data_IF_783208696537
#
_entry.id   IF_783208696537
#
_cell.length_a   1.000
_cell.length_b   1.000
_cell.length_c   1.000
_cell.angle_alpha   90.00
_cell.angle_beta   90.00
_cell.angle_gamma   90.00
#
_symmetry.space_group_name_H-M   'P 1'
#
loop_
_entity.id
_entity.type
_entity.pdbx_description
1 polymer ?
#
# COMPACT_ATOMS: atom_id res chain seq x y z
N UNK A 1 -4.37 -19.41 -25.39
CA UNK A 1 -4.56 -18.36 -25.34
C UNK A 1 -4.52 -18.01 -23.77
N UNK A 2 -4.18 -16.54 -23.94
CA UNK A 2 -4.25 -16.29 -22.22
C UNK A 2 -5.37 -15.34 -21.72
N UNK A 3 -6.19 -15.79 -20.84
CA UNK A 3 -7.80 -15.07 -20.39
C UNK A 3 -7.14 -13.81 -20.96
N UNK A 4 -8.55 -12.78 -21.48
CA UNK A 4 -8.53 -11.38 -21.45
C UNK A 4 -9.24 -10.95 -19.97
N UNK A 5 -8.80 -9.97 -19.45
CA UNK A 5 -8.86 -9.46 -18.40
C UNK A 5 -10.28 -8.70 -18.59
N UNK A 6 -11.54 -8.73 -17.77
CA UNK A 6 -13.02 -7.97 -18.23
C UNK A 6 -12.75 -6.70 -17.06
N UNK A 7 -13.20 -5.78 -18.24
CA UNK A 7 -13.31 -4.26 -17.55
C UNK A 7 -14.95 -3.68 -17.27
N UNK A 8 -15.54 -4.79 -17.43
CA UNK A 8 -17.52 -4.54 -16.79
C UNK A 8 -17.21 -4.11 -15.74
N UNK A 9 -16.46 -4.18 -14.49
CA UNK A 9 -16.74 -3.57 -13.32
C UNK A 9 -15.67 -2.79 -13.17
N UNK A 10 -16.04 -1.35 -12.46
CA UNK A 10 -15.03 -0.29 -11.71
C UNK A 10 -13.99 -1.38 -10.82
N UNK A 11 -12.99 -1.27 -11.15
CA UNK A 11 -11.55 -1.49 -10.60
C UNK A 11 -11.39 -0.95 -9.74
N UNK A 12 -11.30 -1.71 -8.55
CA UNK A 12 -11.01 -0.77 -6.60
C UNK A 12 -9.98 -1.64 -6.09
N UNK A 13 -8.00 -1.14 -5.80
CA UNK A 13 -7.60 -1.32 -4.89
C UNK A 13 -7.45 -1.15 -3.49
N UNK A 14 -7.71 -2.46 -2.68
CA UNK A 14 -7.82 -2.54 -1.23
C UNK A 14 -6.90 -3.11 -0.43
N UNK A 15 -6.46 -2.78 0.35
CA UNK A 15 -5.71 -3.79 1.48
C UNK A 15 -6.11 -3.68 2.68
N UNK A 16 -5.22 -4.87 3.39
CA UNK A 16 -5.39 -5.18 4.75
C UNK A 16 -4.26 -4.71 5.38
N UNK A 17 -4.86 -3.79 6.41
CA UNK A 17 -3.28 -3.04 7.24
C UNK A 17 -3.58 -3.57 8.85
N UNK A 18 -2.85 -3.21 9.50
CA UNK A 18 -2.85 -3.79 11.19
C UNK A 18 -1.89 -4.24 11.90
N UNK A 19 -1.73 -4.30 13.25
CA UNK A 19 -0.66 -5.17 13.64
C UNK A 19 -0.33 -6.73 13.51
N UNK A 20 0.73 -7.49 13.91
CA UNK A 20 0.94 -8.67 13.50
C UNK A 20 0.31 -9.56 14.30
N UNK A 21 -0.45 -10.90 13.76
CA UNK A 21 -1.18 -12.00 14.46
C UNK A 21 -2.28 -11.50 14.45
N UNK A 22 -2.97 -9.89 14.66
CA UNK A 22 -4.36 -9.65 14.17
C UNK A 22 -4.93 -10.02 12.83
N UNK A 23 -4.60 -11.59 12.42
CA UNK A 23 -4.97 -12.15 11.13
C UNK A 23 -5.71 -11.43 10.07
N UNK A 24 -4.95 -10.59 9.69
CA UNK A 24 -5.03 -9.72 8.25
C UNK A 24 -5.19 -11.02 7.13
N UNK A 25 -4.70 -11.79 7.23
CA UNK A 25 -3.73 -12.77 6.07
C UNK A 25 -4.90 -13.20 6.19
N UNK A 26 -5.75 -14.09 7.49
CA UNK A 26 -6.50 -14.95 7.43
C UNK A 26 -7.86 -14.47 7.38
N UNK A 27 -8.23 -13.12 7.01
CA UNK A 27 -8.99 -12.55 7.02
C UNK A 27 -9.59 -12.26 5.55
N UNK A 28 -8.00 -12.11 4.41
CA UNK A 28 -8.08 -12.29 2.76
C UNK A 28 -8.63 -13.55 2.40
N UNK A 29 -7.86 -14.74 3.24
CA UNK A 29 -8.19 -15.85 3.12
C UNK A 29 -10.03 -16.49 3.35
N UNK A 30 -10.38 -15.57 4.11
CA UNK A 30 -11.79 -16.05 4.70
C UNK A 30 -12.63 -15.11 3.64
N UNK A 31 -12.59 -13.45 2.91
CA UNK A 31 -13.21 -12.68 1.85
C UNK A 31 -12.88 -13.82 0.74
N UNK A 32 -11.61 -14.44 0.14
CA UNK A 32 -11.96 -15.07 -0.56
C UNK A 32 -12.68 -16.95 -0.94
N UNK A 33 -12.79 -17.35 0.69
CA UNK A 33 -13.59 -18.55 0.93
C UNK A 33 -15.21 -18.25 0.74
N UNK A 34 -15.91 -16.96 1.45
CA UNK A 34 -17.08 -16.56 1.35
C UNK A 34 -17.92 -16.25 0.24
N UNK A 35 -16.82 -15.55 -0.42
CA UNK A 35 -16.85 -15.06 -1.72
C UNK A 35 -17.24 -16.21 -2.77
N UNK A 36 -16.39 -17.27 -2.77
CA UNK A 36 -16.41 -18.30 -3.45
C UNK A 36 -18.03 -19.34 -3.04
N UNK A 37 -18.03 -19.38 -1.92
CA UNK A 37 -19.78 -19.43 -1.23
C UNK A 37 -20.35 -18.87 -1.80
N UNK A 38 -20.63 -17.92 -1.59
CA UNK A 38 -21.53 -16.78 -2.75
C UNK A 38 -21.97 -16.53 -3.87
N UNK A 39 -20.44 -17.87 -4.99
CA UNK A 39 -21.09 -18.15 -5.88
C UNK A 39 -20.04 -16.86 -7.08
N UNK A 40 -19.46 -16.44 -6.24
CA UNK A 40 -18.00 -15.20 -7.10
C UNK A 40 -17.11 -16.39 -7.99
N UNK A 41 -16.73 -15.88 -9.08
CA UNK A 41 -15.52 -15.97 -9.35
C UNK A 41 -14.50 -15.56 -8.53
N UNK A 42 -13.83 -16.27 -7.86
CA UNK A 42 -12.47 -15.90 -7.05
C UNK A 42 -11.82 -17.60 -7.07
N UNK A 43 -10.32 -16.90 -7.19
CA UNK A 43 -9.22 -18.16 -7.14
C UNK A 43 -8.94 -18.39 -5.72
N UNK A 44 -9.99 -19.22 -5.11
CA UNK A 44 -9.11 -19.96 -3.86
C UNK A 44 -7.99 -19.82 -3.56
N UNK A 45 -7.72 -19.40 -2.31
CA UNK A 45 -6.21 -19.27 -1.71
C UNK A 45 -6.54 -19.26 0.01
N UNK A 46 -5.93 -20.73 0.26
CA UNK A 46 -5.36 -20.76 2.19
C UNK A 46 -4.72 -19.67 2.07
N UNK A 47 -4.50 -19.25 4.14
CA UNK A 47 -3.28 -18.65 4.13
C UNK A 47 -1.80 -18.77 3.54
N UNK A 48 -1.69 -20.36 3.54
CA UNK A 48 -0.23 -20.55 3.26
C UNK A 48 -0.24 -20.36 1.63
N UNK A 49 -0.86 -20.41 0.96
CA UNK A 49 -0.49 -19.58 -0.09
C UNK A 49 -0.96 -18.44 -0.61
N UNK A 50 -1.38 -17.57 0.01
CA UNK A 50 -1.04 -16.13 0.08
C UNK A 50 0.28 -15.79 1.01
N UNK A 51 0.76 -16.31 2.29
CA UNK A 51 2.23 -15.96 2.66
C UNK A 51 3.02 -17.23 2.28
N UNK A 52 3.10 -17.39 1.03
CA UNK A 52 3.57 -18.29 0.23
C UNK A 52 5.23 -18.52 -0.02
N UNK A 53 5.80 -17.51 0.76
CA UNK A 53 7.88 -17.89 0.44
C UNK A 53 7.99 -18.68 1.71
N UNK A 54 9.11 -19.43 1.70
CA UNK A 54 9.62 -20.19 2.87
C UNK A 54 9.96 -19.81 4.11
N UNK A 55 10.50 -18.38 4.14
CA UNK A 55 10.54 -17.79 5.17
C UNK A 55 9.18 -17.15 5.90
N UNK A 56 8.17 -16.57 4.80
CA UNK A 56 6.62 -16.37 5.19
C UNK A 56 6.24 -17.57 6.02
N UNK A 57 6.32 -18.95 5.84
CA UNK A 57 5.64 -20.01 6.47
C UNK A 57 6.19 -20.49 7.45
N UNK A 58 7.96 -19.74 7.43
CA UNK A 58 8.87 -20.80 8.90
C UNK A 58 8.10 -20.27 9.91
N UNK A 59 7.90 -18.63 9.81
CA UNK A 59 8.24 -17.52 10.62
C UNK A 59 6.57 -17.24 10.98
N UNK A 60 5.49 -17.74 9.74
CA UNK A 60 4.15 -17.38 10.57
C UNK A 60 3.61 -16.42 10.45
N UNK A 61 4.54 -15.15 9.23
CA UNK A 61 4.25 -13.68 9.15
C UNK A 61 4.14 -13.52 7.85
N UNK A 62 3.45 -12.37 7.38
CA UNK A 62 3.51 -11.97 6.08
C UNK A 62 4.77 -10.96 6.25
N UNK A 63 5.55 -11.65 4.99
CA UNK A 63 6.90 -10.41 4.42
C UNK A 63 6.81 -9.67 3.42
N UNK A 64 5.99 -10.43 2.12
CA UNK A 64 5.99 -9.65 0.68
C UNK A 64 4.57 -9.26 0.62
N UNK A 65 4.25 -8.29 -0.09
CA UNK A 65 3.09 -8.02 -0.73
C UNK A 65 2.57 -9.04 -1.11
N UNK A 66 1.20 -9.32 -1.05
CA UNK A 66 0.42 -10.34 -1.77
C UNK A 66 -0.95 -9.70 -2.22
N UNK A 67 -0.84 -10.06 -3.66
CA UNK A 67 -2.18 -9.57 -4.40
C UNK A 67 -3.17 -10.58 -4.46
N UNK A 68 -4.29 -10.08 -4.49
CA UNK A 68 -5.34 -11.24 -4.26
C UNK A 68 -6.35 -10.56 -5.42
N UNK A 69 -7.45 -11.41 -6.20
CA UNK A 69 -8.36 -10.84 -6.78
C UNK A 69 -9.49 -11.59 -6.51
N UNK A 70 -10.62 -10.17 -6.27
CA UNK A 70 -12.15 -11.01 -6.46
C UNK A 70 -13.16 -9.83 -6.97
N UNK A 71 -14.04 -10.21 -7.16
CA UNK A 71 -15.23 -9.65 -7.51
C UNK A 71 -16.54 -9.76 -6.38
N UNK A 72 -16.94 -8.80 -6.45
CA UNK A 72 -18.55 -8.15 -5.57
C UNK A 72 -19.58 -8.04 -6.88
N UNK A 73 -21.02 -7.86 -6.23
CA UNK A 73 -21.82 -7.72 -7.78
C UNK A 73 -21.38 -6.82 -8.42
N UNK A 74 -21.12 -5.70 -7.81
CA UNK A 74 -20.35 -4.46 -8.27
C UNK A 74 -19.34 -3.89 -8.71
N UNK A 75 -18.22 -4.48 -8.16
CA UNK A 75 -16.92 -4.18 -7.98
C UNK A 75 -15.99 -5.13 -8.37
N UNK A 76 -14.86 -5.19 -9.03
CA UNK A 76 -13.75 -5.92 -9.09
C UNK A 76 -12.70 -4.89 -7.71
N UNK A 77 -12.33 -6.36 -7.53
CA UNK A 77 -10.80 -5.57 -5.90
C UNK A 77 -9.50 -6.31 -6.43
N UNK A 78 -8.82 -5.64 -6.58
CA UNK A 78 -7.31 -5.77 -6.09
C UNK A 78 -6.95 -5.98 -4.69
N UNK A 79 -6.53 -6.97 -3.61
CA UNK A 79 -6.81 -6.87 -2.73
C UNK A 79 -5.23 -7.32 -2.15
N UNK A 80 -4.60 -6.17 -1.36
CA UNK A 80 -3.21 -6.37 -1.05
C UNK A 80 -3.07 -7.04 0.37
N UNK A 81 -2.50 -7.73 0.57
CA UNK A 81 -2.22 -8.26 1.89
C UNK A 81 -0.91 -7.91 2.54
N UNK A 82 -0.60 -6.65 3.40
CA UNK A 82 0.11 -6.20 3.68
C UNK A 82 0.94 -6.66 5.14
N UNK A 83 2.06 -6.75 4.98
CA UNK A 83 3.03 -7.16 6.29
C UNK A 83 2.76 -6.33 7.61
N UNK A 84 2.30 -7.36 8.72
CA UNK A 84 1.93 -6.31 10.23
C UNK A 84 3.07 -5.88 10.63
N UNK A 85 4.19 -6.19 10.64
CA UNK A 85 5.54 -6.67 11.87
C UNK A 85 6.35 -5.28 11.24
N UNK A 86 7.01 -4.65 12.35
CA UNK A 86 7.38 -3.02 11.80
C UNK A 86 8.83 -3.79 11.26
N UNK A 87 9.91 -4.74 10.67
CA UNK A 87 10.93 -5.06 10.25
C UNK A 87 10.51 -4.91 8.79
N UNK A 88 9.64 -5.16 8.17
CA UNK A 88 8.51 -5.18 6.55
C UNK A 88 7.68 -3.52 6.64
N UNK A 89 7.83 -2.89 7.36
CA UNK A 89 7.44 -1.92 7.15
C UNK A 89 7.38 -1.05 5.56
N UNK A 90 8.20 -1.36 4.87
CA UNK A 90 8.76 -0.34 4.01
C UNK A 90 7.62 -1.21 2.63
N UNK A 91 7.25 -2.44 2.68
CA UNK A 91 6.68 -3.03 2.45
C UNK A 91 5.01 -2.77 2.44
N UNK A 92 4.92 -3.05 3.88
CA UNK A 92 3.66 -2.21 4.25
C UNK A 92 2.82 -0.88 3.59
N UNK A 93 4.65 0.14 3.29
CA UNK A 93 4.34 1.83 2.74
C UNK A 93 4.00 1.55 1.28
N UNK A 94 4.48 0.69 0.93
CA UNK A 94 4.72 0.64 -1.06
C UNK A 94 3.43 -0.23 -1.06
N UNK A 95 2.43 -0.96 -0.45
CA UNK A 95 1.33 -1.63 -0.53
C UNK A 95 0.61 -0.76 -0.26
N UNK A 96 0.84 0.21 1.41
CA UNK A 96 -0.53 1.14 1.52
C UNK A 96 -0.98 2.00 0.06
N UNK A 97 0.45 2.68 -0.52
CA UNK A 97 0.52 3.83 -1.60
C UNK A 97 -0.53 3.66 -2.64
N UNK A 98 -0.63 2.04 -2.79
CA UNK A 98 -1.74 1.28 -3.80
C UNK A 98 -2.93 1.13 -3.44
N UNK A 99 -3.25 1.36 -2.06
CA UNK A 99 -4.49 1.36 -2.36
C UNK A 99 -5.48 2.64 -2.18
N UNK A 100 -7.08 2.45 -2.50
CA UNK A 100 -7.76 3.33 -2.83
C UNK A 100 -8.70 3.58 -1.57
N UNK A 101 -8.65 2.35 -0.53
CA UNK A 101 -8.92 2.21 0.28
C UNK A 101 -8.64 0.75 1.40
N UNK A 102 -8.75 0.96 2.48
CA UNK A 102 -8.02 -0.09 3.74
C UNK A 102 -9.05 -0.21 4.23
N UNK A 103 -8.76 -1.75 4.49
CA UNK A 103 -9.33 -2.51 5.94
C UNK A 103 -8.71 -2.83 6.90
N UNK A 104 -8.76 -2.12 8.06
CA UNK A 104 -7.70 -1.96 9.36
C UNK A 104 -8.50 -2.93 9.88
N UNK A 105 -7.43 -4.15 10.50
CA UNK A 105 -8.01 -5.06 11.13
C UNK A 105 -6.99 -5.20 12.40
N UNK A 106 -8.23 -4.97 13.82
CA UNK A 106 -7.70 -5.20 14.98
C UNK A 106 -8.15 -6.39 15.89
N UNK A 107 -7.56 -6.96 16.48
CA UNK A 107 -7.93 -8.07 17.29
C UNK A 107 -9.04 -7.30 18.25
N UNK A 108 -9.98 -7.80 18.49
CA UNK A 108 -10.74 -7.88 20.23
C UNK A 108 -10.03 -8.18 21.10
N UNK A 109 -8.93 -9.25 20.78
CA UNK A 109 -8.25 -9.78 22.45
C UNK A 109 -7.29 -9.15 22.77
N UNK A 110 -6.58 -8.13 21.74
CA UNK A 110 -5.62 -7.73 22.09
C UNK A 110 -5.77 -5.98 21.78
N UNK A 111 -6.62 -4.87 21.18
CA UNK A 111 -7.41 -3.81 21.03
C UNK A 111 -6.44 -3.39 20.12
N UNK A 112 -6.00 -1.81 20.69
CA UNK A 112 -4.90 -0.76 19.53
C UNK A 112 -3.32 -1.25 19.92
N UNK A 113 -2.97 -1.87 19.41
CA UNK A 113 -1.62 -2.07 19.55
C UNK A 113 -0.36 -0.99 18.55
N UNK A 114 0.75 -0.81 18.83
CA UNK A 114 1.74 0.20 18.31
C UNK A 114 1.49 0.15 16.45
N UNK A 115 1.64 -0.99 16.10
CA UNK A 115 1.88 -1.09 14.19
C UNK A 115 0.71 -0.60 13.97
N UNK A 116 -0.72 -0.76 14.89
CA UNK A 116 -2.07 -0.56 14.67
C UNK A 116 -2.07 1.10 14.20
N UNK A 117 -1.62 1.77 14.90
CA UNK A 117 -1.03 3.06 15.32
C UNK A 117 0.05 3.65 13.90
N UNK A 118 0.73 2.83 13.85
CA UNK A 118 1.74 3.69 13.11
C UNK A 118 1.40 3.24 11.34
N UNK A 119 0.23 1.59 10.71
CA UNK A 119 -0.10 1.49 10.12
C UNK A 119 -0.99 2.63 9.39
N UNK A 120 -2.15 3.22 10.62
CA UNK A 120 -3.27 4.24 10.19
C UNK A 120 -2.72 5.48 10.16
N UNK A 121 -1.30 6.20 10.79
CA UNK A 121 -0.69 7.00 9.82
C UNK A 121 -0.27 7.06 8.98
N UNK A 122 0.83 6.10 8.24
CA UNK A 122 1.30 5.77 7.13
C UNK A 122 0.33 6.02 6.00
N UNK A 123 -0.69 5.10 6.07
CA UNK A 123 -1.80 5.34 5.10
C UNK A 123 -2.28 6.47 5.18
N UNK A 124 -2.25 7.31 6.18
CA UNK A 124 -2.58 8.68 5.87
C UNK A 124 -1.77 9.46 5.30
N UNK A 125 -0.63 9.40 5.18
CA UNK A 125 0.51 9.75 4.54
C UNK A 125 0.62 9.42 3.14
N UNK A 126 0.21 7.79 2.78
CA UNK A 126 0.32 7.86 1.26
C UNK A 126 -1.24 8.01 0.79
N UNK A 127 -1.85 8.59 1.80
CA UNK A 127 -3.36 9.27 1.04
C UNK A 127 -4.30 8.33 0.78
N UNK A 128 -4.69 7.47 1.36
CA UNK A 128 -5.66 6.61 1.98
C UNK A 128 -6.67 6.79 2.07
N UNK A 129 -7.72 7.04 1.06
CA UNK A 129 -8.69 8.48 1.23
C UNK A 129 -9.89 7.52 2.81
N UNK A 130 -10.28 6.15 2.79
CA UNK A 130 -11.29 6.27 3.79
C UNK A 130 -10.32 4.68 4.35
N UNK A 131 -10.46 4.07 5.34
CA UNK A 131 -10.61 3.14 6.07
C UNK A 131 -12.09 2.25 6.83
N UNK A 132 -11.95 1.35 6.41
CA UNK A 132 -13.05 -0.09 7.22
C UNK A 132 -12.35 -0.59 8.25
N UNK A 133 -13.14 -0.67 9.31
CA UNK A 133 -12.47 -1.34 10.34
C UNK A 133 -13.23 -2.95 10.28
N UNK A 134 -12.44 -3.81 10.23
CA UNK A 134 -12.84 -5.14 10.47
C UNK A 134 -11.72 -5.74 12.04
N UNK A 135 -12.53 -5.71 13.04
CA UNK A 135 -13.11 -5.99 14.66
C UNK A 135 -13.12 -7.27 14.73
N UNK A 136 -11.62 -8.15 14.59
CA UNK A 136 -11.42 -9.66 14.56
C UNK A 136 -11.51 -9.90 16.04
N UNK A 137 -11.73 -11.55 15.64
CA UNK A 137 -11.77 -12.53 16.90
C UNK A 137 -12.57 -12.37 18.19
N UNK A 138 -13.59 -11.99 17.62
CA UNK A 138 -14.65 -11.04 18.90
C UNK A 138 -15.19 -13.05 19.20
N UNK A 139 -15.08 -13.67 19.05
CA UNK A 139 -15.79 -14.86 19.01
C UNK A 139 -14.73 -15.58 20.17
N UNK A 140 -13.64 -14.64 20.55
CA UNK A 140 -12.53 -15.42 21.44
C UNK A 140 -12.81 -14.26 23.11
N UNK A 141 -13.78 -13.62 22.78
CA UNK A 141 -14.15 -12.55 23.65
C UNK A 141 -15.73 -12.73 23.93
N UNK A 142 -15.64 -12.57 25.58
CA UNK A 142 -17.12 -13.08 26.00
C UNK A 142 -17.62 -11.88 26.73
N UNK A 143 -16.81 -10.65 27.60
CA UNK A 143 -17.30 -9.95 27.44
C UNK A 143 -17.71 -8.74 26.21
N UNK A 144 -19.11 -8.14 26.41
CA UNK A 144 -19.28 -7.40 25.14
C UNK A 144 -18.37 -5.69 25.49
N UNK A 145 -18.93 -5.61 26.64
CA UNK A 145 -18.07 -3.87 26.57
C UNK A 145 -16.83 -4.11 26.97
N UNK A 146 -16.21 -4.94 27.01
CA UNK A 146 -14.61 -5.40 26.44
C UNK A 146 -14.57 -4.64 25.32
N UNK A 147 -15.30 -5.32 24.13
CA UNK A 147 -15.43 -5.19 22.51
C UNK A 147 -16.05 -3.51 22.38
N UNK A 148 -16.67 -3.31 22.90
CA UNK A 148 -17.74 -1.79 22.93
C UNK A 148 -16.17 -0.60 22.86
N UNK A 149 -15.10 -1.20 24.46
CA UNK A 149 -13.95 -0.12 24.70
C UNK A 149 -12.56 -0.03 23.68
N UNK A 150 -12.83 -1.40 22.83
CA UNK A 150 -11.76 -1.52 21.77
C UNK A 150 -12.50 -0.72 20.95
N UNK A 151 -13.42 -0.80 20.03
CA UNK A 151 -14.37 0.08 18.96
C UNK A 151 -14.50 1.09 19.46
N UNK A 152 -14.47 2.23 20.48
CA UNK A 152 -14.16 3.75 21.03
C UNK A 152 -12.43 3.74 20.45
N UNK A 153 -11.90 2.88 21.59
CA UNK A 153 -10.22 3.29 21.22
C UNK A 153 -9.44 3.76 19.62
N UNK A 154 -10.27 2.45 18.64
CA UNK A 154 -9.97 2.46 17.45
C UNK A 154 -10.68 3.86 16.98
N UNK A 155 -11.84 4.24 17.03
CA UNK A 155 -12.65 5.18 16.66
C UNK A 155 -12.04 6.92 16.93
N UNK A 156 -11.62 7.14 18.12
CA UNK A 156 -10.69 7.52 18.90
C UNK A 156 -9.24 8.20 18.17
N UNK A 157 -8.71 6.71 17.79
CA UNK A 157 -7.19 6.70 17.30
C UNK A 157 -7.45 7.14 15.96
N UNK A 158 -8.93 6.81 15.09
CA UNK A 158 -8.69 7.11 13.57
C UNK A 158 -9.19 8.95 13.47
N UNK A 159 -9.55 9.29 14.57
CA UNK A 159 -10.07 11.01 14.44
C UNK A 159 -8.33 11.31 14.62
N UNK A 160 -7.62 11.02 15.64
CA UNK A 160 -6.50 11.66 16.18
C UNK A 160 -5.64 11.41 14.51
N UNK A 161 -5.60 10.66 13.80
CA UNK A 161 -5.18 10.53 12.72
C UNK A 161 -6.15 11.16 11.15
N UNK A 162 -6.81 11.90 11.51
CA UNK A 162 -7.71 12.57 10.73
C UNK A 162 -8.60 11.89 9.66
N UNK A 163 -9.04 10.99 9.85
CA UNK A 163 -10.04 10.54 9.61
C UNK A 163 -11.61 10.24 9.92
N UNK A 164 -12.51 10.38 9.54
CA UNK A 164 -13.65 10.09 10.10
C UNK A 164 -13.97 9.21 11.00
N UNK A 165 -13.29 8.83 12.17
CA UNK A 165 -13.48 7.91 13.48
C UNK A 165 -15.26 7.87 13.69
N UNK A 166 -15.89 8.84 14.09
CA UNK A 166 -17.21 8.75 14.21
C UNK A 166 -17.98 8.06 13.33
N UNK A 167 -17.94 7.88 11.64
CA UNK A 167 -18.77 7.60 10.84
C UNK A 167 -17.87 6.44 10.15
N UNK A 168 -16.70 5.95 10.36
CA UNK A 168 -15.94 4.62 9.74
C UNK A 168 -16.56 3.54 10.15
N UNK A 169 -17.04 2.72 9.10
CA UNK A 169 -17.69 1.13 9.28
C UNK A 169 -17.11 0.47 10.19
N UNK A 170 -17.57 -0.33 11.16
CA UNK A 170 -16.83 -1.01 12.08
C UNK A 170 -17.72 -2.45 12.10
N UNK A 171 -17.23 -3.54 11.73
CA UNK A 171 -17.41 -4.55 11.21
C UNK A 171 -17.42 -5.49 12.02
N UNK A 172 -17.54 -6.16 13.18
CA UNK A 172 -17.45 -7.13 14.54
C UNK A 172 -17.45 -9.05 13.88
N UNK A 173 -16.44 -9.49 14.07
CA UNK A 173 -15.86 -11.06 13.04
C UNK A 173 -15.41 -11.88 13.71
N UNK A 174 -15.57 -13.23 13.17
CA UNK A 174 -13.90 -13.87 13.12
C UNK A 174 -13.56 -14.13 12.00
N UNK A 175 -12.42 -13.89 11.61
CA UNK A 175 -11.89 -14.25 9.68
C UNK A 175 -11.33 -15.68 10.02
N UNK A 176 -11.27 -16.09 11.03
CA UNK A 176 -11.08 -17.78 10.95
C UNK A 176 -12.33 -18.20 11.23
N UNK A 177 -13.03 -18.39 11.82
CA UNK A 177 -14.74 -19.04 11.71
C UNK A 177 -15.14 -18.86 10.52
N UNK A 178 -14.96 -17.68 9.68
CA UNK A 178 -15.71 -17.24 8.56
C UNK A 178 -14.56 -18.05 7.33
N UNK A 179 -13.53 -18.50 7.43
CA UNK A 179 -12.38 -19.20 6.48
C UNK A 179 -13.13 -20.21 6.80
N UNK A 180 -13.47 -21.07 8.17
CA UNK A 180 -13.98 -22.26 7.88
C UNK A 180 -15.18 -22.76 7.78
N UNK A 181 -15.96 -21.58 7.47
CA UNK A 181 -17.54 -21.45 7.52
C UNK A 181 -17.61 -22.08 5.84
N UNK A 182 -19.13 -23.04 6.21
CA UNK A 182 -18.94 -23.96 4.42
C UNK A 182 -20.59 -23.81 3.98
N UNK A 183 -21.29 -22.21 4.54
CA UNK A 183 -22.10 -22.10 4.03
C UNK A 183 -22.43 -20.60 3.99
N UNK A 184 -22.98 -19.47 3.08
CA UNK A 184 -23.01 -17.99 3.23
C UNK A 184 -24.08 -17.97 4.35
N UNK A 185 -24.86 -19.16 4.51
CA UNK A 185 -26.12 -18.92 5.98
C UNK A 185 -25.03 -18.93 7.25
N UNK A 186 -23.97 -19.20 7.84
CA UNK A 186 -23.22 -18.95 8.64
C UNK A 186 -23.03 -17.75 8.87
N UNK A 187 -23.05 -17.58 10.68
CA UNK A 187 -22.82 -16.28 11.30
C UNK A 187 -22.01 -15.49 10.61
N UNK A 188 -20.62 -15.68 10.57
CA UNK A 188 -19.15 -15.30 10.55
C UNK A 188 -18.93 -15.27 9.03
N UNK A 189 -19.55 -16.04 7.87
CA UNK A 189 -19.59 -15.69 6.99
C UNK A 189 -20.36 -14.84 6.49
N UNK A 190 -21.58 -14.58 6.78
CA UNK A 190 -22.64 -13.34 6.59
C UNK A 190 -21.90 -12.09 7.17
N UNK A 191 -20.84 -11.83 8.47
CA UNK A 191 -20.09 -10.78 8.85
C UNK A 191 -18.94 -10.17 7.33
N UNK A 192 -18.37 -11.38 6.87
CA UNK A 192 -17.49 -11.04 5.96
C UNK A 192 -17.98 -10.36 4.13
N UNK A 193 -19.22 -11.23 4.37
CA UNK A 193 -20.10 -10.70 3.12
C UNK A 193 -20.93 -9.22 3.77
N UNK A 194 -20.87 -8.73 4.98
CA UNK A 194 -21.45 -7.13 5.28
C UNK A 194 -20.33 -6.65 5.07
N UNK A 195 -19.02 -6.73 5.39
CA UNK A 195 -17.58 -6.29 5.01
C UNK A 195 -17.13 -5.85 3.91
N UNK A 196 -17.51 -6.97 2.82
CA UNK A 196 -17.70 -6.74 1.03
C UNK A 196 -18.52 -5.54 0.58
N UNK A 197 -19.89 -5.46 1.24
CA UNK A 197 -20.99 -4.74 0.87
C UNK A 197 -20.36 -3.24 1.29
N UNK A 198 -20.16 -3.69 2.88
CA UNK A 198 -19.53 -2.19 2.70
C UNK A 198 -18.19 -1.21 2.09
N UNK A 199 -17.56 -2.50 1.72
CA UNK A 199 -16.50 -1.93 0.71
C UNK A 199 -17.07 -1.07 -0.51
N UNK A 200 -18.10 -1.95 -1.21
CA UNK A 200 -18.74 -1.22 -2.12
C UNK A 200 -19.54 0.13 -1.77
N UNK A 201 -19.72 0.25 -0.59
CA UNK A 201 -20.75 1.13 -0.24
C UNK A 201 -19.59 2.56 0.10
N UNK A 202 -18.80 1.85 1.10
CA UNK A 202 -18.55 3.54 1.73
C UNK A 202 -16.76 3.70 1.31
N UNK A 203 -16.09 2.80 0.34
CA UNK A 203 -15.42 2.98 -0.26
C UNK A 203 -15.42 3.37 -1.67
N UNK A 204 -14.94 4.75 -2.00
CA UNK A 204 -15.44 5.84 -3.10
C UNK A 204 -14.81 5.02 -4.42
N UNK A 205 -15.48 4.90 -5.80
CA UNK A 205 -14.60 4.66 -7.23
C UNK A 205 -13.69 5.89 -7.41
N UNK A 206 -12.51 5.44 -7.44
CA UNK A 206 -11.09 6.40 -7.51
C UNK A 206 -11.08 6.96 -8.91
N UNK A 207 -10.99 8.58 -8.65
CA UNK A 207 -10.95 8.97 -9.69
C UNK A 207 -9.37 8.80 -10.79
N UNK A 208 -9.44 7.97 -12.21
CA UNK A 208 -8.56 8.18 -12.50
C UNK A 208 -7.93 8.97 -13.30
N UNK A 209 -6.40 9.60 -13.15
CA UNK A 209 -6.05 10.67 -14.12
C UNK A 209 -5.39 9.82 -15.63
N UNK A 210 -6.51 9.46 -16.06
CA UNK A 210 -5.51 8.59 -17.63
C UNK A 210 -5.45 9.61 -18.79
N UNK A 211 -5.40 10.77 -18.65
CA UNK A 211 -5.07 12.08 -19.30
C UNK A 211 -4.03 12.53 -19.24
N UNK A 212 -2.69 11.96 -17.85
CA UNK A 212 -1.72 12.35 -17.64
C UNK A 212 -0.97 11.55 -18.67
N UNK A 213 0.63 11.57 -18.92
CA UNK A 213 1.57 11.12 -19.03
C UNK A 213 1.99 9.97 -18.31
N UNK A 214 1.91 8.63 -18.99
CA UNK A 214 1.90 7.10 -18.45
C UNK A 214 3.25 7.37 -17.05
N UNK A 215 2.83 6.42 -15.79
CA UNK A 215 4.26 6.18 -14.49
C UNK A 215 3.82 5.22 -13.95
N UNK A 216 4.19 4.47 -13.83
CA UNK A 216 4.38 3.13 -12.93
C UNK A 216 5.39 2.75 -12.01
N UNK A 217 5.14 3.40 -10.60
CA UNK A 217 6.67 2.75 -9.77
C UNK A 217 6.84 1.35 -9.52
N UNK A 218 8.09 1.00 -10.11
CA UNK A 218 8.49 -0.31 -9.71
C UNK A 218 8.66 -0.89 -8.50
N UNK A 219 7.56 -1.93 -8.26
CA UNK A 219 7.62 -2.29 -7.27
C UNK A 219 8.11 -3.76 -6.96
N UNK A 220 8.78 -4.35 -8.17
CA UNK A 220 9.03 -5.93 -8.53
C UNK A 220 9.35 -6.21 -9.78
N UNK A 221 10.53 -7.09 -9.82
CA UNK A 221 10.94 -7.43 -10.82
C UNK A 221 11.47 -9.08 -11.27
N UNK A 222 10.72 -9.90 -12.66
CA UNK A 222 10.83 -11.06 -12.75
C UNK A 222 11.41 -11.24 -13.99
N UNK A 223 12.17 -12.08 -14.02
CA UNK A 223 12.88 -12.73 -15.03
C UNK A 223 12.14 -14.06 -15.34
N UNK A 224 10.80 -14.10 -16.89
CA UNK A 224 10.14 -15.06 -17.26
C UNK A 224 10.87 -15.76 -18.31
N UNK A 225 11.17 -16.77 -18.29
CA UNK A 225 11.91 -17.68 -19.16
C UNK A 225 11.20 -17.47 -20.72
N UNK A 226 12.14 -17.72 -21.81
CA UNK A 226 11.09 -17.64 -23.27
C UNK A 226 10.12 -16.02 -23.36
N UNK A 227 9.72 -15.56 -22.33
CA UNK A 227 9.29 -14.19 -22.51
C UNK A 227 9.80 -12.68 -22.17
N UNK A 228 11.27 -12.87 -21.34
CA UNK A 228 11.85 -11.70 -20.92
C UNK A 228 11.50 -10.94 -19.64
N UNK A 229 12.07 -10.00 -19.51
CA UNK A 229 11.84 -9.38 -18.02
C UNK A 229 10.35 -8.36 -18.04
N UNK A 230 9.99 -8.90 -16.37
CA UNK A 230 8.41 -8.48 -16.07
C UNK A 230 8.33 -7.56 -14.80
N UNK A 231 8.18 -6.29 -14.99
CA UNK A 231 8.09 -5.45 -14.18
C UNK A 231 6.74 -4.84 -13.60
N UNK A 232 6.25 -5.07 -12.49
CA UNK A 232 5.76 -5.07 -11.49
C UNK A 232 4.96 -3.58 -10.76
N UNK A 233 3.66 -3.39 -10.58
CA UNK A 233 3.55 -1.72 -9.94
C UNK A 233 2.14 -1.62 -10.35
N UNK A 234 1.50 -0.65 -9.16
CA UNK A 234 0.55 0.11 -9.83
C UNK A 234 0.80 1.40 -10.67
N UNK A 235 0.08 1.38 -11.57
CA UNK A 235 0.03 2.16 -12.87
C UNK A 235 -0.89 3.66 -11.79
N UNK A 236 0.51 4.26 -11.41
CA UNK A 236 0.43 5.42 -10.86
C UNK A 236 -1.00 6.68 -11.35
N UNK A 237 -0.55 6.65 -12.77
CA UNK A 237 -1.41 7.70 -13.71
C UNK A 237 -1.19 7.43 -15.14
N UNK A 238 -1.64 7.77 -16.25
CA UNK A 238 -1.74 7.85 -17.83
C UNK A 238 -2.70 6.05 -18.17
N UNK A 239 -1.97 6.04 -19.30
CA UNK A 239 -1.96 5.04 -20.18
C UNK A 239 -0.98 4.15 -20.70
N UNK A 240 -0.95 2.95 -20.71
CA UNK A 240 0.27 2.39 -21.99
C UNK A 240 -0.44 1.05 -22.36
N UNK A 241 -0.05 1.11 -23.82
CA UNK A 241 -0.36 0.37 -24.14
C UNK A 241 1.27 -0.49 -24.86
N UNK A 242 0.81 -2.16 -25.45
CA UNK A 242 1.73 -2.77 -26.13
C UNK A 242 2.18 -2.25 -27.27
N UNK A 243 3.57 -2.43 -27.41
CA UNK A 243 4.42 -1.64 -28.50
C UNK A 243 4.78 -0.41 -28.08
N UNK A 244 4.10 0.34 -27.27
CA UNK A 244 4.54 1.56 -26.83
C UNK A 244 6.25 1.58 -26.28
N UNK A 245 7.05 3.13 -26.34
CA UNK A 245 8.01 3.28 -25.95
C UNK A 245 7.75 3.98 -24.50
N UNK A 246 8.90 3.23 -23.60
CA UNK A 246 9.13 3.78 -22.16
C UNK A 246 10.26 3.93 -21.79
N UNK A 247 10.39 5.12 -20.12
CA UNK A 247 11.82 4.97 -19.60
C UNK A 247 11.95 3.95 -18.47
N UNK A 248 12.99 3.54 -18.11
CA UNK A 248 13.02 3.53 -16.69
C UNK A 248 13.96 4.35 -16.17
N UNK A 249 13.71 4.97 -15.16
CA UNK A 249 13.78 6.40 -14.24
C UNK A 249 14.89 6.52 -13.11
N UNK A 250 15.48 7.01 -12.61
CA UNK A 250 15.73 6.78 -11.37
C UNK A 250 16.71 6.00 -10.83
N UNK A 251 18.00 6.32 -9.63
CA UNK A 251 18.31 5.75 -8.99
C UNK A 251 19.63 4.98 -10.30
N UNK A 252 19.30 4.65 -11.17
CA UNK A 252 20.40 4.33 -12.28
C UNK A 252 20.04 5.36 -13.54
N UNK A 253 20.85 5.41 -14.03
CA UNK A 253 20.89 5.85 -15.58
C UNK A 253 19.99 5.25 -16.76
N UNK A 254 18.82 6.47 -17.09
CA UNK A 254 17.67 5.93 -17.69
C UNK A 254 17.71 5.13 -18.82
N UNK A 255 17.30 4.75 -18.45
CA UNK A 255 17.31 3.13 -19.79
C UNK A 255 15.78 3.66 -20.59
N UNK A 256 16.11 3.50 -22.23
CA UNK A 256 14.87 3.07 -22.74
C UNK A 256 14.38 1.67 -23.09
N UNK A 257 13.02 1.65 -23.20
CA UNK A 257 12.60 0.38 -23.52
C UNK A 257 11.27 0.87 -24.54
N UNK A 258 11.10 -0.57 -24.89
CA UNK A 258 9.02 -1.15 -25.43
C UNK A 258 8.91 -2.12 -24.88
N UNK A 259 7.15 -1.48 -24.43
CA UNK A 259 6.51 -2.76 -23.79
C UNK A 259 5.91 -3.83 -24.54
N UNK A 260 6.15 -4.79 -24.60
CA UNK A 260 6.13 -6.14 -25.04
C UNK A 260 5.08 -6.82 -25.19
N UNK A 261 4.41 -6.55 -23.66
CA UNK A 261 2.99 -7.35 -23.14
C UNK A 261 2.45 -6.64 -21.92
N UNK A 262 0.87 -6.47 -21.67
CA UNK A 262 1.17 -6.12 -20.21
C UNK A 262 -0.19 -7.29 -19.70
N UNK A 263 0.08 -7.48 -18.65
CA UNK A 263 -0.92 -8.65 -17.99
C UNK A 263 -1.33 -7.90 -16.37
N UNK A 264 -2.42 -8.48 -15.93
CA UNK A 264 -2.84 -8.36 -14.61
C UNK A 264 -3.90 -9.50 -14.30
N UNK A 265 -3.33 -10.34 -12.71
CA UNK A 265 -3.28 -11.36 -12.37
C UNK A 265 -3.81 -12.43 -13.35
N UNK A 266 -2.49 -12.61 -13.87
CA UNK A 266 -2.33 -13.04 -14.90
C UNK A 266 -3.35 -13.35 -16.17
N UNK A 267 -4.10 -12.31 -16.51
CA UNK A 267 -4.61 -12.09 -17.55
C UNK A 267 -4.03 -11.53 -18.54
N UNK A 268 -3.68 -11.01 -19.68
CA UNK A 268 -3.55 -10.32 -20.95
C UNK A 268 -4.43 -8.98 -21.01
N UNK A 269 -3.73 -8.10 -21.21
CA UNK A 269 -4.35 -6.37 -21.48
C UNK A 269 -3.47 -6.16 -22.59
N UNK A 270 -4.46 -5.69 -23.47
CA UNK A 270 -3.97 -4.88 -24.73
C UNK A 270 -3.25 -3.34 -24.20
N UNK A 271 -4.12 -2.74 -23.26
CA UNK A 271 -3.69 -1.20 -22.85
C UNK A 271 -3.77 -1.37 -20.96
N UNK A 272 -2.74 -0.59 -20.40
CA UNK A 272 -2.53 -0.85 -18.97
C UNK A 272 -3.46 0.73 -18.79
N UNK A 273 -3.91 1.10 -17.80
CA UNK A 273 -4.78 2.17 -17.12
C UNK A 273 -4.54 2.75 -16.28
N UNK A 274 -4.45 3.83 -15.54
CA UNK A 274 -4.47 4.19 -13.85
C UNK A 274 -5.05 3.72 -13.18
N UNK A 275 -4.47 2.74 -12.08
CA UNK A 275 -4.96 2.16 -10.98
C UNK A 275 -5.13 0.35 -11.27
N UNK A 276 -4.58 0.06 -12.29
CA UNK A 276 -4.14 -0.88 -12.81
C UNK A 276 -2.94 -1.75 -12.16
N UNK A 277 -2.94 -3.06 -11.03
CA UNK A 277 -1.20 -3.81 -11.03
C UNK A 277 -1.28 -4.24 -11.60
N UNK A 278 -0.06 -4.20 -12.85
CA UNK A 278 -0.12 -4.37 -14.07
C UNK A 278 1.65 -4.98 -13.49
N UNK A 279 2.08 -6.08 -14.44
CA UNK A 279 2.90 -6.87 -14.98
C UNK A 279 3.54 -6.56 -16.47
N UNK A 280 4.40 -5.61 -16.63
CA UNK A 280 4.72 -4.83 -18.01
C UNK A 280 6.08 -5.81 -18.12
N UNK A 281 6.13 -6.19 -19.59
CA UNK A 281 6.73 -6.90 -20.05
C UNK A 281 7.62 -5.96 -20.87
N UNK A 282 9.27 -6.09 -20.69
CA UNK A 282 10.08 -5.13 -21.26
C UNK A 282 11.13 -5.45 -22.25
N UNK A 283 11.54 -5.10 -23.31
CA UNK A 283 11.84 -5.25 -24.58
C UNK A 283 13.88 -5.05 -23.95
N UNK A 284 14.91 -6.02 -24.28
CA UNK A 284 16.05 -5.88 -23.74
C UNK A 284 16.64 -4.88 -22.72
N UNK A 285 15.72 -5.14 -21.71
CA UNK A 285 16.17 -4.71 -20.46
C UNK A 285 16.18 -6.45 -19.59
N UNK A 286 17.12 -6.34 -19.29
CA UNK A 286 17.75 -7.46 -17.72
C UNK A 286 17.15 -7.11 -16.73
N UNK A 287 16.82 -8.55 -15.87
CA UNK A 287 16.29 -8.06 -14.11
C UNK A 287 17.26 -7.36 -13.56
N UNK A 288 18.68 -7.54 -14.26
CA UNK A 288 19.81 -7.08 -13.09
C UNK A 288 20.05 -5.22 -13.72
N UNK A 289 19.37 -4.70 -14.62
CA UNK A 289 18.87 -3.09 -15.25
C UNK A 289 18.28 -2.42 -14.27
N UNK A 290 17.01 -3.28 -13.76
CA UNK A 290 16.13 -2.40 -13.48
C UNK A 290 15.82 -2.77 -11.63
N UNK A 291 15.65 -1.55 -11.18
CA UNK A 291 15.51 -1.83 -9.46
C UNK A 291 14.37 -1.37 -9.37
N UNK A 292 13.89 -2.01 -7.84
CA UNK A 292 12.42 -1.44 -6.96
C UNK A 292 13.15 -0.17 -6.70
N UNK A 293 12.21 0.70 -6.85
CA UNK A 293 12.24 1.85 -6.85
C UNK A 293 12.49 3.12 -7.86
N UNK A 294 12.79 2.74 -8.84
CA UNK A 294 12.71 3.34 -10.38
C UNK A 294 11.32 3.49 -10.82
N UNK A 295 11.09 4.59 -11.60
CA UNK A 295 9.27 4.33 -11.94
C UNK A 295 10.14 3.97 -13.33
N UNK A 296 8.23 3.17 -14.26
CA UNK A 296 8.51 3.28 -15.70
C UNK A 296 7.61 4.56 -15.97
N UNK A 297 7.84 5.41 -16.75
CA UNK A 297 7.26 6.08 -17.83
C UNK A 297 7.46 6.65 -18.98
N UNK A 298 6.17 7.76 -19.43
CA UNK A 298 6.84 7.82 -20.91
C UNK A 298 7.23 9.03 -20.91
N UNK A 299 8.14 8.71 -22.29
CA UNK A 299 9.32 9.42 -22.36
C UNK A 299 9.99 10.46 -22.13
N UNK A 300 10.41 11.26 -21.66
CA UNK A 300 10.88 12.48 -21.36
C UNK A 300 9.40 13.48 -20.70
N UNK A 301 8.58 12.30 -19.99
CA UNK A 301 7.27 12.98 -18.65
C UNK A 301 7.44 13.21 -17.62
N UNK A 302 9.59 12.63 -17.30
CA UNK A 302 9.55 12.51 -15.81
C UNK A 302 11.31 12.60 -16.10
N UNK A 303 11.70 13.02 -14.91
CA UNK A 303 13.12 13.44 -15.06
C UNK A 303 13.27 12.66 -13.43
N UNK A 304 14.80 12.52 -12.99
CA UNK A 304 14.97 12.10 -11.76
C UNK A 304 15.79 13.37 -11.19
N UNK A 305 15.50 13.71 -10.21
CA UNK A 305 16.52 14.27 -9.01
C UNK A 305 16.82 14.28 -7.67
N UNK A 306 17.64 14.78 -7.53
CA UNK A 306 18.16 14.76 -6.18
C UNK A 306 18.45 15.65 -4.78
N UNK A 307 17.84 16.93 -5.72
CA UNK A 307 17.40 17.62 -4.42
C UNK A 307 16.43 18.48 -5.07
N UNK A 308 14.95 18.95 -2.95
CA UNK A 308 14.32 18.95 -3.40
C UNK A 308 14.09 20.06 -1.90
N UNK A 309 12.74 21.30 -2.07
CA UNK A 309 12.36 21.52 -0.72
C UNK A 309 11.27 20.94 -0.55
N UNK A 310 11.19 21.06 0.89
CA UNK A 310 9.70 20.24 1.50
C UNK A 310 9.15 20.97 2.49
N UNK A 311 7.52 20.61 2.64
CA UNK A 311 6.67 20.83 3.97
C UNK A 311 6.90 19.74 4.63
N UNK A 312 7.47 19.20 6.19
CA UNK A 312 7.07 18.43 6.78
C UNK A 312 7.05 18.32 8.46
N UNK A 313 6.27 17.70 8.81
CA UNK A 313 5.65 17.20 10.31
C UNK A 313 6.56 16.12 10.88
N UNK A 314 7.15 16.47 11.93
CA UNK A 314 7.98 15.63 12.21
C UNK A 314 7.25 14.84 13.49
N UNK A 315 6.90 13.56 13.88
CA UNK A 315 6.15 13.33 14.46
C UNK A 315 6.43 13.00 15.92
N UNK A 316 5.71 13.68 16.93
CA UNK A 316 5.93 13.35 18.53
C UNK A 316 6.62 11.92 18.76
N UNK A 317 6.77 12.10 20.23
CA UNK A 317 7.16 10.26 20.72
C UNK A 317 5.97 9.59 21.25
N UNK A 318 4.83 10.55 21.16
CA UNK A 318 3.57 9.79 21.78
C UNK A 318 2.68 9.11 20.36
N UNK A 319 3.55 9.53 19.23
CA UNK A 319 2.95 8.98 17.73
C UNK A 319 3.80 8.24 17.52
N UNK A 320 4.60 7.61 18.31
CA UNK A 320 6.26 6.56 17.80
C UNK A 320 7.26 7.56 17.27
N UNK A 321 7.32 8.27 17.18
CA UNK A 321 8.34 9.24 16.77
C UNK A 321 9.45 9.90 17.65
N UNK A 322 9.82 10.65 17.24
CA UNK A 322 11.23 11.38 17.72
C UNK A 322 10.62 11.16 19.29
N UNK A 323 12.03 11.88 20.13
CA UNK A 323 11.77 12.26 21.63
C UNK A 323 12.75 13.42 21.56
N UNK A 324 14.01 13.67 20.69
CA UNK A 324 14.65 14.97 20.84
C UNK A 324 15.12 15.43 19.19
N UNK A 325 15.39 16.91 19.40
CA UNK A 325 15.40 17.29 18.13
C UNK A 325 16.39 17.31 17.48
N UNK A 326 16.55 17.88 15.86
CA UNK A 326 17.50 17.29 15.11
C UNK A 326 18.00 18.91 14.29
N UNK A 327 19.16 18.72 13.76
CA UNK A 327 19.62 20.15 13.09
C UNK A 327 19.86 19.83 11.98
N UNK A 328 20.47 20.89 11.13
CA UNK A 328 21.20 20.87 9.33
C UNK A 328 22.39 19.91 9.90
N UNK A 329 22.01 19.10 8.47
CA UNK A 329 22.94 17.45 8.20
C UNK A 329 22.52 16.33 9.01
N UNK A 330 21.14 16.34 9.25
CA UNK A 330 20.43 15.07 9.35
C UNK A 330 20.27 14.40 8.64
N UNK A 331 20.76 12.68 8.59
CA UNK A 331 20.50 12.21 7.48
C UNK A 331 19.29 10.90 7.55
N UNK A 332 18.76 11.54 7.87
CA UNK A 332 17.34 9.76 7.79
C UNK A 332 17.07 9.39 6.53
N UNK A 333 16.63 8.18 6.41
CA UNK A 333 15.67 7.84 4.92
C UNK A 333 14.53 8.23 4.58
N UNK A 334 14.27 8.54 3.42
CA UNK A 334 13.02 9.12 2.48
C UNK A 334 12.14 7.85 2.18
N UNK A 335 11.34 7.67 2.59
CA UNK A 335 10.10 6.59 1.55
C UNK A 335 9.61 7.11 0.31
N UNK A 336 9.93 7.24 -0.48
CA UNK A 336 9.09 7.74 -1.75
C UNK A 336 8.79 6.91 -2.43
N UNK A 337 7.68 6.40 -2.84
CA UNK A 337 6.75 6.06 -3.71
C UNK A 337 7.31 4.27 -3.50
N UNK A 338 8.22 3.54 -4.29
CA UNK A 338 8.71 2.39 -3.98
C UNK A 338 9.86 1.71 -3.36
N UNK A 339 10.58 3.18 -3.10
CA UNK A 339 12.47 3.35 -2.44
C UNK A 339 12.17 3.75 -1.43
N UNK A 340 13.17 3.72 -0.77
CA UNK A 340 13.91 4.45 0.13
C UNK A 340 15.19 4.42 -0.15
N UNK A 341 15.53 6.26 0.15
CA UNK A 341 16.97 6.79 -0.05
C UNK A 341 17.28 7.84 1.32
N UNK A 342 18.52 7.58 1.68
CA UNK A 342 19.23 8.35 2.63
C UNK A 342 19.22 9.65 1.84
N UNK A 343 18.82 11.31 2.67
CA UNK A 343 19.01 12.34 2.48
C UNK A 343 19.16 13.06 3.13
N UNK A 344 19.96 14.32 2.95
CA UNK A 344 20.89 14.81 4.32
C UNK A 344 19.76 16.11 4.07
N UNK A 345 19.30 16.44 5.65
CA UNK A 345 18.44 17.99 5.40
C UNK A 345 19.34 18.82 5.97
N UNK A 346 18.58 20.13 4.96
CA UNK A 346 19.23 21.65 5.20
C UNK A 346 18.31 22.63 5.83
N UNK A 347 18.50 22.82 6.93
CA UNK A 347 17.15 23.49 7.48
C UNK A 347 17.40 25.01 6.72
N UNK A 348 16.18 26.03 7.01
CA UNK A 348 16.23 27.02 6.64
C UNK A 348 16.74 28.02 7.86
N UNK A 349 17.94 29.33 7.02
CA UNK A 349 18.43 30.29 7.35
C UNK A 349 17.71 30.93 8.80
N UNK A 350 18.06 30.91 10.06
CA UNK A 350 17.29 31.11 11.02
C UNK A 350 16.96 30.27 12.08
N UNK A 351 16.73 29.14 11.11
CA UNK A 351 16.10 27.76 11.81
C UNK A 351 17.54 26.69 12.77
N UNK A 352 17.60 27.16 14.00
CA UNK A 352 18.94 26.21 14.29
C UNK A 352 18.57 24.62 14.65
N UNK A 353 17.19 24.45 15.29
CA UNK A 353 16.69 23.27 15.13
C UNK A 353 15.23 22.84 14.85
N UNK A 354 14.90 21.63 14.97
CA UNK A 354 13.57 21.17 14.74
C UNK A 354 13.70 20.03 15.84
N UNK A 355 11.96 20.19 16.72
CA UNK A 355 11.64 19.65 17.83
C UNK A 355 10.23 18.79 17.18
N UNK A 356 10.26 17.18 17.64
CA UNK A 356 9.26 16.87 17.30
C UNK A 356 7.86 17.42 17.72
N UNK A 357 6.67 17.09 16.89
CA UNK A 357 5.71 18.37 16.90
C UNK A 357 5.53 19.22 15.53
N UNK A 358 6.98 19.97 15.32
CA UNK A 358 7.40 20.79 14.43
C UNK A 358 6.64 20.49 13.00
N UNK A 359 6.03 21.77 12.01
CA UNK A 359 5.98 21.61 10.74
C UNK A 359 6.72 22.33 10.17
N UNK A 360 7.53 21.83 9.91
CA UNK A 360 8.91 22.69 8.83
C UNK A 360 9.19 22.23 7.63
N UNK A 361 9.96 23.99 6.92
CA UNK A 361 10.25 23.18 5.67
C UNK A 361 11.58 23.76 5.66
N UNK A 362 12.29 22.73 4.88
CA UNK A 362 14.10 21.92 4.78
C UNK A 362 14.06 21.64 3.38
N UNK A 363 15.33 21.41 3.01
CA UNK A 363 15.57 21.23 1.39
C UNK A 363 16.79 20.09 2.17
N UNK A 364 16.31 18.64 1.11
CA UNK A 364 16.90 17.81 1.28
C UNK A 364 17.66 17.26 -0.24
N UNK A 365 18.77 16.64 0.19
CA UNK A 365 20.04 16.09 -0.69
C UNK A 365 19.89 14.89 -0.64
N UNK A 366 19.19 14.11 -1.55
CA UNK A 366 19.41 12.64 -1.68
C UNK A 366 20.78 12.19 -2.53
N UNK A 367 21.55 11.34 -1.49
CA UNK A 367 22.35 10.61 -2.05
C UNK A 367 22.20 9.62 -3.28
N UNK A 368 21.16 9.52 -3.73
CA UNK A 368 20.96 8.85 -5.51
C UNK A 368 19.65 10.03 -5.95
N UNK A 369 19.48 9.65 -7.66
CA UNK A 369 18.52 10.33 -8.07
C UNK A 369 16.90 9.53 -7.84
N UNK A 370 15.93 10.55 -7.54
CA UNK A 370 15.19 9.25 -7.41
C UNK A 370 13.95 10.40 -8.47
N UNK A 371 12.77 9.46 -9.14
CA UNK A 371 11.79 10.40 -9.75
C UNK A 371 10.95 10.86 -8.64
N UNK A 372 10.89 12.63 -8.98
CA UNK A 372 10.56 13.43 -8.14
C UNK A 372 9.80 14.61 -8.67
N UNK A 373 8.72 14.75 -8.17
CA UNK A 373 7.68 15.86 -8.55
C UNK A 373 6.65 16.32 -7.64
N UNK A 374 6.61 17.69 -7.99
CA UNK A 374 6.28 18.73 -6.67
C UNK A 374 5.13 18.10 -6.26
N UNK A 375 4.41 18.22 -5.01
CA UNK A 375 3.09 17.22 -4.38
C UNK A 375 3.53 15.39 -4.11
N UNK A 376 5.10 15.50 -4.77
CA UNK A 376 5.18 13.88 -4.23
C UNK A 376 5.41 13.80 -2.66
N UNK A 377 4.52 13.06 -2.06
CA UNK A 377 4.34 12.43 -0.65
C UNK A 377 5.71 11.26 -0.46
N UNK A 378 6.23 11.63 0.86
CA UNK A 378 6.96 10.99 1.32
C UNK A 378 6.96 10.52 3.01
N UNK A 379 7.42 9.63 3.07
CA UNK A 379 7.66 9.67 4.96
C UNK A 379 9.32 9.71 4.93
N UNK A 380 9.67 10.14 6.29
CA UNK A 380 11.28 9.81 6.79
C UNK A 380 10.97 8.96 8.03
N UNK A 381 11.91 8.10 7.99
CA UNK A 381 12.30 7.26 8.80
C UNK A 381 13.83 7.23 9.13
N UNK A 382 13.94 6.80 10.74
CA UNK A 382 15.26 6.46 11.74
C UNK A 382 15.22 5.79 12.41
N UNK A 383 16.03 4.56 12.79
CA UNK A 383 16.41 3.63 13.56
C UNK A 383 14.91 2.33 13.61
N UNK A 384 14.55 2.48 12.62
CA UNK A 384 13.24 1.20 12.08
C UNK A 384 11.61 2.26 12.93
N UNK A 385 12.08 3.85 13.14
CA UNK A 385 10.53 4.39 13.09
C UNK A 385 9.97 5.48 11.91
N UNK A 386 9.18 5.57 12.01
CA UNK A 386 8.38 6.30 11.17
C UNK A 386 8.52 7.78 12.19
N UNK A 387 9.86 8.90 11.60
CA UNK A 387 10.38 10.02 12.83
C UNK A 387 9.27 11.21 12.19
N UNK A 388 8.54 11.08 10.49
CA UNK A 388 8.24 12.19 10.22
C UNK A 388 7.39 11.87 8.54
N UNK A 389 6.66 12.90 8.00
CA UNK A 389 6.21 12.94 6.70
C UNK A 389 5.88 14.28 6.18
N UNK A 390 6.48 13.98 4.71
CA UNK A 390 5.91 15.36 4.26
C UNK A 390 5.57 15.34 2.40
N UNK A 391 5.68 16.57 2.03
CA UNK A 391 5.32 16.93 0.77
C UNK A 391 6.44 17.28 0.08
N UNK A 392 6.62 17.16 -1.22
CA UNK A 392 7.98 17.90 -2.00
C UNK A 392 6.71 19.18 -2.45
N UNK A 393 7.70 20.36 -2.15
CA UNK A 393 6.82 21.86 -2.61
C UNK A 393 7.28 22.13 -3.43
N UNK A 394 9.00 21.96 -3.81
CA UNK A 394 9.63 22.28 -5.08
C UNK A 394 10.71 21.69 -4.88
N UNK A 395 10.79 20.34 -6.58
CA UNK A 395 12.12 20.43 -7.02
C UNK A 395 13.15 21.30 -7.24
N UNK A 396 14.25 20.86 -7.39
CA UNK A 396 15.82 22.05 -7.21
C UNK A 396 16.49 21.17 -8.11
N UNK A 397 16.90 20.21 -8.18
CA UNK A 397 17.67 19.40 -9.08
C UNK A 397 18.18 17.97 -9.56
#
# INVERSE_FOLDING_TARGET
>A
MAETFDRSKPHVNVGTIGHVDHGKTTLTAAILNVLNLAGQQVKLKGVNDIDSAPEEKARGITIALSHNEYSTANRHYAHIDAPGHADYIKNMITGAAQMDGAILVVAATDGVMPQTREHILLARQVGVPKIVVFLNKVDMVQDADLIDLVEEEVRDLLTKYEYDGKNTPIIRGSGLKALEAKSVDDEWAKKVLELTKTLDEYIPIPVRETDKPFLMPVEDIFSIEGRGTVVTGKIERGTVKVGEDVEVIGLKPTAKTTVTGIEMFNKSLNEGIAGDNAGILVRGLKKEDITRGQVIAKPGSVTPHTEFEAEVYILKKEEGGRHTPFFTGYKPQFYIRTTDVTGEVTLKEGVEMVMPGDTVTFKVKLVAPVALENNTRFAIREGGKTVGAGVVTKVVA
#
